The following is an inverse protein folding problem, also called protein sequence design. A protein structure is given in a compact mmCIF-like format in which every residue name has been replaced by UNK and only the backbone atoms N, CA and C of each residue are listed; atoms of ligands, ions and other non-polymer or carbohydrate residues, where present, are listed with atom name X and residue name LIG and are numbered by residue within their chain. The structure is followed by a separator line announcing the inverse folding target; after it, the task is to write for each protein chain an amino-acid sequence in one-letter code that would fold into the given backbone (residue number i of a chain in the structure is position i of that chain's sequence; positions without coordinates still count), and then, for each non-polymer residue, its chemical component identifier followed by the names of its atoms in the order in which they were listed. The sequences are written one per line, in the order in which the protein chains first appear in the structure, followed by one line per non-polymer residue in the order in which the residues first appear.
data_IF_086934925715
#
_entry.id   IF_086934925715
#
_cell.length_a   1.000
_cell.length_b   1.000
_cell.length_c   1.000
_cell.angle_alpha   90.00
_cell.angle_beta   90.00
_cell.angle_gamma   90.00
#
_symmetry.space_group_name_H-M   'P 1'
#
loop_
_entity.id
_entity.type
_entity.pdbx_description
1 polymer ?
#
# COMPACT_ATOMS: atom_id res chain seq x y z
N UNK A 1 46.11 -61.38 -20.23
CA UNK A 1 45.48 -60.34 -20.15
C UNK A 1 44.26 -60.60 -20.24
N UNK A 2 42.96 -60.47 -18.88
CA UNK A 2 41.64 -60.62 -19.06
C UNK A 2 40.89 -59.96 -17.68
N UNK A 3 41.16 -58.20 -17.36
CA UNK A 3 41.04 -57.69 -16.32
C UNK A 3 39.61 -56.71 -16.75
N UNK A 4 38.28 -57.45 -17.23
CA UNK A 4 36.84 -57.16 -17.78
C UNK A 4 35.97 -57.06 -16.96
N UNK A 5 36.13 -57.75 -15.52
CA UNK A 5 34.77 -57.88 -15.13
C UNK A 5 35.08 -57.00 -13.40
N UNK A 6 35.72 -55.82 -13.35
CA UNK A 6 35.17 -55.18 -11.88
C UNK A 6 33.52 -54.83 -12.06
N UNK A 7 32.61 -55.66 -11.95
CA UNK A 7 31.22 -55.36 -11.99
C UNK A 7 30.96 -54.16 -11.19
N UNK A 8 30.14 -53.51 -11.70
CA UNK A 8 29.39 -52.05 -10.86
C UNK A 8 28.34 -52.69 -9.71
N UNK A 9 29.39 -52.94 -8.55
CA UNK A 9 28.79 -53.42 -7.31
C UNK A 9 27.87 -51.94 -7.19
N UNK A 10 26.16 -51.98 -6.48
CA UNK A 10 25.55 -50.62 -5.93
C UNK A 10 26.41 -50.26 -5.24
N UNK A 11 26.47 -48.56 -5.29
CA UNK A 11 27.21 -48.22 -4.00
C UNK A 11 26.67 -48.80 -2.44
N UNK A 12 27.37 -49.18 -1.44
CA UNK A 12 27.19 -49.52 -0.28
C UNK A 12 26.35 -48.42 0.60
N UNK A 13 25.07 -48.89 0.87
CA UNK A 13 24.04 -48.16 1.39
C UNK A 13 24.65 -48.09 2.47
N UNK A 14 24.86 -46.68 2.66
CA UNK A 14 25.50 -45.91 4.24
C UNK A 14 24.45 -45.60 4.89
N UNK A 15 24.68 -46.37 6.26
CA UNK A 15 23.07 -46.12 7.50
C UNK A 15 24.14 -46.25 8.75
N UNK A 16 22.89 -45.93 9.44
CA UNK A 16 23.08 -44.79 10.56
C UNK A 16 23.98 -44.07 11.01
N UNK A 17 25.16 -43.86 11.84
CA UNK A 17 25.87 -42.30 12.10
C UNK A 17 26.30 -42.19 10.79
N UNK A 18 27.10 -43.29 10.09
CA UNK A 18 27.72 -43.20 9.07
C UNK A 18 26.96 -42.32 7.74
N UNK A 19 25.91 -42.44 7.95
CA UNK A 19 24.70 -41.56 6.66
C UNK A 19 24.69 -40.23 7.24
N UNK A 20 24.79 -39.87 8.45
CA UNK A 20 24.52 -38.50 9.27
C UNK A 20 25.72 -37.58 8.83
N UNK A 21 26.78 -38.03 9.12
CA UNK A 21 28.22 -37.85 8.96
C UNK A 21 28.18 -37.10 7.32
N UNK A 22 28.10 -38.44 6.74
CA UNK A 22 27.86 -38.06 4.85
C UNK A 22 26.81 -37.08 4.92
N UNK A 23 25.82 -37.31 5.48
CA UNK A 23 24.57 -35.75 4.59
C UNK A 23 25.05 -34.47 5.12
N UNK A 24 26.23 -34.13 6.82
CA UNK A 24 26.33 -32.95 6.96
C UNK A 24 27.67 -32.57 6.02
N UNK A 25 28.36 -33.62 6.10
CA UNK A 25 30.13 -33.07 5.06
C UNK A 25 29.41 -32.24 4.00
N UNK A 26 28.18 -33.41 3.26
CA UNK A 26 27.94 -32.96 1.46
C UNK A 26 26.85 -31.52 2.10
N UNK A 27 26.01 -31.14 2.83
CA UNK A 27 26.12 -30.37 3.13
C UNK A 27 26.73 -28.87 3.10
N UNK A 28 27.69 -28.96 3.46
CA UNK A 28 29.42 -28.08 4.35
C UNK A 28 29.83 -27.87 2.87
N UNK A 29 29.90 -28.83 2.14
CA UNK A 29 30.75 -28.86 0.44
C UNK A 29 29.78 -28.03 -0.43
N UNK A 30 28.47 -28.64 -0.45
CA UNK A 30 27.41 -27.21 -1.11
C UNK A 30 27.50 -26.08 -0.76
N UNK A 31 27.17 -25.73 0.34
CA UNK A 31 27.44 -24.41 1.05
C UNK A 31 28.61 -23.89 0.77
N UNK A 32 30.18 -23.96 1.13
CA UNK A 32 30.89 -23.59 0.91
C UNK A 32 31.16 -23.06 -0.85
N UNK A 33 30.88 -23.87 -1.62
CA UNK A 33 30.47 -23.78 -3.29
C UNK A 33 29.42 -22.78 -3.15
N UNK A 34 28.47 -22.42 -2.84
CA UNK A 34 27.43 -21.58 -3.02
C UNK A 34 28.47 -20.21 -2.25
N UNK A 35 28.74 -20.29 -1.67
CA UNK A 35 29.60 -19.37 -0.52
C UNK A 35 30.98 -18.86 -1.95
N UNK A 36 31.68 -19.54 -2.37
CA UNK A 36 32.36 -19.44 -3.64
C UNK A 36 31.93 -18.47 -4.68
N UNK A 37 30.67 -18.86 -4.91
CA UNK A 37 30.17 -18.54 -6.43
C UNK A 37 29.40 -17.11 -5.63
N UNK A 38 29.52 -16.56 -4.45
CA UNK A 38 28.86 -15.36 -4.09
C UNK A 38 27.55 -15.47 -4.14
N UNK A 39 27.06 -16.60 -3.78
CA UNK A 39 25.62 -16.52 -3.39
C UNK A 39 25.47 -17.05 -2.02
N UNK A 40 23.84 -16.68 -1.36
CA UNK A 40 23.42 -17.52 -0.47
C UNK A 40 23.31 -18.90 -0.36
N UNK A 41 23.42 -19.91 0.70
CA UNK A 41 22.98 -21.35 0.35
C UNK A 41 21.47 -21.54 0.57
N UNK A 42 21.25 -21.90 -0.20
CA UNK A 42 19.55 -22.96 0.00
C UNK A 42 19.48 -24.11 0.10
N UNK A 43 19.13 -24.44 0.76
CA UNK A 43 19.22 -26.10 0.99
C UNK A 43 18.17 -26.86 -0.10
N UNK A 44 18.62 -27.76 -0.77
CA UNK A 44 17.58 -28.73 -1.56
C UNK A 44 18.17 -29.97 -1.45
N UNK A 45 16.41 -30.70 -0.75
CA UNK A 45 16.86 -32.33 -0.49
C UNK A 45 17.22 -32.85 -1.87
N UNK A 46 16.84 -32.74 -2.84
CA UNK A 46 16.97 -33.23 -4.08
C UNK A 46 18.52 -33.58 -4.68
N UNK A 47 19.33 -32.24 -4.34
CA UNK A 47 20.44 -32.06 -4.66
C UNK A 47 21.30 -32.94 -3.74
N UNK A 48 21.10 -32.45 -2.44
CA UNK A 48 21.82 -33.05 -1.84
C UNK A 48 21.39 -34.74 -1.97
N UNK A 49 20.80 -35.77 -2.18
CA UNK A 49 20.29 -36.99 -2.24
C UNK A 49 21.13 -37.61 -3.85
N UNK A 50 21.39 -36.51 -4.60
CA UNK A 50 22.19 -36.76 -6.02
C UNK A 50 23.70 -37.68 -5.24
N UNK A 51 23.78 -36.63 -4.52
CA UNK A 51 25.44 -36.50 -3.76
C UNK A 51 25.55 -37.31 -2.41
N UNK A 52 24.68 -38.03 -1.66
CA UNK A 52 24.49 -39.45 -0.80
C UNK A 52 23.87 -40.10 -1.49
N UNK A 53 24.09 -41.80 -1.49
CA UNK A 53 23.61 -42.42 -1.96
C UNK A 53 22.37 -43.12 -1.34
N UNK A 54 21.48 -42.00 -1.17
CA UNK A 54 19.87 -42.13 -0.55
C UNK A 54 18.92 -40.90 -1.75
N UNK A 55 17.88 -41.73 -1.26
CA UNK A 55 16.42 -41.52 -1.26
C UNK A 55 16.28 -40.31 -1.03
N UNK A 56 15.44 -38.91 -1.30
CA UNK A 56 15.46 -38.09 -1.44
C UNK A 56 14.11 -37.72 0.24
N UNK A 57 13.50 -39.16 0.37
CA UNK A 57 12.93 -39.24 1.26
C UNK A 57 13.49 -39.53 2.89
N UNK A 58 14.58 -40.67 2.53
CA UNK A 58 15.50 -40.66 3.80
C UNK A 58 15.86 -39.40 4.22
N UNK A 59 16.43 -38.38 3.38
CA UNK A 59 16.91 -37.23 3.90
C UNK A 59 15.64 -36.67 4.83
N UNK A 60 14.78 -36.52 4.15
CA UNK A 60 13.29 -36.04 4.79
C UNK A 60 13.25 -36.96 6.16
N UNK A 61 13.09 -37.85 5.89
CA UNK A 61 13.39 -38.31 7.41
C UNK A 61 14.15 -38.11 8.64
N UNK A 62 14.85 -37.64 8.36
CA UNK A 62 16.45 -37.21 9.23
C UNK A 62 16.60 -35.42 9.05
N UNK A 63 14.86 -34.90 9.13
CA UNK A 63 14.81 -33.17 8.96
C UNK A 63 15.76 -32.50 9.97
N UNK A 64 15.42 -32.99 11.13
CA UNK A 64 16.35 -32.70 12.30
C UNK A 64 17.31 -32.64 12.59
N UNK A 65 18.28 -33.18 12.09
CA UNK A 65 19.10 -33.45 11.95
C UNK A 65 20.02 -31.87 10.74
N UNK A 66 19.08 -32.31 9.84
CA UNK A 66 19.53 -30.80 8.61
C UNK A 66 18.77 -29.61 8.79
N UNK A 67 17.64 -29.55 9.85
CA UNK A 67 18.06 -28.33 9.97
C UNK A 67 18.68 -27.78 11.52
N UNK A 68 19.23 -28.07 12.37
CA UNK A 68 20.49 -28.45 13.33
C UNK A 68 21.76 -27.57 12.21
N UNK A 69 21.60 -28.43 11.17
CA UNK A 69 23.06 -28.14 10.36
C UNK A 69 23.02 -26.58 9.29
N UNK A 70 21.12 -26.77 9.08
CA UNK A 70 21.33 -25.27 8.56
C UNK A 70 20.81 -23.94 9.41
N UNK A 71 20.79 -24.27 10.55
CA UNK A 71 21.20 -23.25 11.92
C UNK A 71 22.28 -22.68 11.98
N UNK A 72 23.21 -24.06 12.03
CA UNK A 72 24.61 -23.67 12.28
C UNK A 72 25.03 -22.79 10.97
N UNK A 73 24.68 -22.88 9.40
CA UNK A 73 24.86 -22.56 8.11
C UNK A 73 24.37 -20.70 8.15
N UNK A 74 23.59 -20.83 9.11
CA UNK A 74 22.51 -19.41 8.93
C UNK A 74 21.81 -19.74 7.37
N UNK A 75 21.41 -20.85 7.02
CA UNK A 75 20.39 -21.23 5.36
C UNK A 75 19.67 -21.34 5.29
N UNK A 76 18.92 -20.93 4.32
CA UNK A 76 17.37 -21.38 4.52
C UNK A 76 17.25 -23.13 4.07
N UNK A 77 16.31 -23.80 4.38
CA UNK A 77 15.72 -25.04 3.52
C UNK A 77 14.80 -24.21 1.80
N UNK A 78 15.24 -24.54 0.67
CA UNK A 78 14.30 -24.54 -0.64
C UNK A 78 12.83 -25.08 -0.10
N UNK A 79 11.83 -24.13 0.54
CA UNK A 79 10.28 -24.57 0.53
C UNK A 79 9.78 -25.64 -1.04
N UNK A 80 9.03 -26.39 -0.43
CA UNK A 80 8.43 -27.21 -1.45
C UNK A 80 7.13 -27.74 -1.18
N UNK A 81 6.78 -26.52 -0.22
CA UNK A 81 5.15 -26.70 0.49
C UNK A 81 4.72 -25.81 0.20
N UNK A 82 3.97 -24.98 -0.94
CA UNK A 82 3.22 -24.11 -1.29
C UNK A 82 2.28 -23.84 -0.13
N UNK A 83 1.90 -24.46 0.82
CA UNK A 83 0.81 -24.28 2.10
C UNK A 83 1.37 -23.22 2.33
N UNK A 84 2.63 -23.17 3.31
CA UNK A 84 3.06 -22.56 4.31
C UNK A 84 3.25 -20.88 3.67
N UNK A 85 3.73 -20.83 2.00
CA UNK A 85 3.29 -20.03 1.33
C UNK A 85 2.29 -19.12 0.91
N UNK A 86 1.16 -19.81 0.85
CA UNK A 86 -0.34 -19.40 0.72
C UNK A 86 -1.06 -19.11 2.20
N UNK A 87 -0.45 -19.59 3.28
CA UNK A 87 -0.68 -18.77 4.64
C UNK A 87 -0.41 -17.93 4.25
N UNK A 88 0.95 -17.37 4.38
CA UNK A 88 1.89 -16.21 4.56
C UNK A 88 1.05 -15.57 3.67
N UNK A 89 0.96 -15.88 2.59
CA UNK A 89 0.01 -14.74 1.73
C UNK A 89 -1.13 -14.61 2.16
N UNK A 90 -2.08 -15.50 2.31
CA UNK A 90 -3.50 -15.23 3.00
C UNK A 90 -3.15 -13.76 4.17
N UNK A 91 -2.39 -14.09 5.01
CA UNK A 91 -2.03 -13.42 5.71
C UNK A 91 -1.51 -11.92 5.89
N UNK A 92 -1.01 -11.60 4.63
CA UNK A 92 -0.18 -10.51 4.13
C UNK A 92 -1.42 -9.75 3.12
N UNK A 93 -2.43 -10.59 2.75
CA UNK A 93 -3.56 -10.09 2.23
C UNK A 93 -4.68 -9.53 2.66
N UNK A 94 -4.97 -10.31 4.54
CA UNK A 94 -5.68 -9.75 5.45
C UNK A 94 -4.80 -8.78 5.62
N UNK A 95 -3.99 -8.47 6.27
CA UNK A 95 -2.94 -6.98 6.52
C UNK A 95 -3.22 -6.09 5.94
N UNK A 96 -2.83 -6.03 4.47
CA UNK A 96 -3.34 -5.01 2.92
C UNK A 96 -4.63 -4.74 3.06
N UNK A 97 -5.60 -5.41 3.17
CA UNK A 97 -7.03 -5.22 3.22
C UNK A 97 -7.66 -4.30 4.63
N UNK A 98 -6.56 -4.57 5.78
CA UNK A 98 -7.01 -3.90 6.56
C UNK A 98 -6.31 -2.58 6.66
N UNK A 99 -5.45 -2.32 6.05
CA UNK A 99 -4.71 -0.98 5.47
C UNK A 99 -5.67 -0.06 4.92
N UNK A 100 -6.06 -0.86 3.57
CA UNK A 100 -6.82 0.07 2.32
C UNK A 100 -8.05 0.29 3.20
N UNK A 101 -8.80 -0.37 4.34
CA UNK A 101 -10.16 0.23 5.00
C UNK A 101 -9.52 1.28 5.82
N UNK A 102 -8.29 1.47 6.70
CA UNK A 102 -8.18 2.12 7.55
C UNK A 102 -7.56 3.43 6.41
N UNK A 103 -7.08 2.92 5.45
CA UNK A 103 -6.65 4.53 4.36
C UNK A 103 -8.31 5.20 3.87
N UNK A 104 -9.33 4.42 4.02
CA UNK A 104 -10.34 4.84 3.53
C UNK A 104 -11.21 5.44 4.30
N UNK A 105 -10.97 5.24 5.16
CA UNK A 105 -11.70 5.92 6.61
C UNK A 105 -10.94 7.00 6.64
N UNK A 106 -9.69 6.97 6.86
CA UNK A 106 -8.82 8.58 6.97
C UNK A 106 -9.36 9.20 5.67
N UNK A 107 -9.18 8.60 4.46
CA UNK A 107 -9.37 9.81 3.31
C UNK A 107 -11.06 10.36 2.96
N UNK A 108 -12.02 9.72 3.54
CA UNK A 108 -13.39 9.70 4.29
C UNK A 108 -13.38 11.25 5.15
N UNK A 109 -12.87 10.84 6.21
CA UNK A 109 -12.78 11.70 7.40
C UNK A 109 -12.08 13.03 6.92
N UNK A 110 -10.93 13.05 5.82
CA UNK A 110 -10.17 14.09 5.40
C UNK A 110 -11.21 15.06 4.50
N UNK A 111 -12.03 14.24 3.61
CA UNK A 111 -13.24 15.04 2.48
C UNK A 111 -14.56 15.33 3.59
N UNK A 112 -14.76 14.76 4.36
CA UNK A 112 -15.75 15.12 5.42
C UNK A 112 -15.36 17.10 6.03
N UNK A 113 -14.17 16.72 6.27
CA UNK A 113 -13.50 18.13 6.87
C UNK A 113 -13.50 19.35 5.99
N UNK A 114 -13.12 18.53 4.64
CA UNK A 114 -12.43 19.94 3.84
C UNK A 114 -14.06 20.11 3.03
N UNK A 115 -15.16 19.51 3.25
CA UNK A 115 -16.51 19.94 2.71
C UNK A 115 -16.92 21.02 3.81
N UNK A 116 -16.51 20.66 5.16
CA UNK A 116 -16.72 21.68 6.31
C UNK A 116 -16.40 22.75 6.31
N UNK A 117 -15.29 22.84 5.50
CA UNK A 117 -14.45 24.02 5.70
C UNK A 117 -14.62 24.71 4.67
N UNK A 118 -15.32 24.47 3.34
CA UNK A 118 -15.50 25.24 2.85
C UNK A 118 -17.17 25.87 2.85
N UNK A 119 -18.16 25.30 3.46
CA UNK A 119 -19.64 25.48 4.11
C UNK A 119 -19.34 26.80 4.65
N UNK A 120 -17.68 26.69 5.83
CA UNK A 120 -17.90 27.45 6.98
C UNK A 120 -17.43 28.68 6.11
N UNK A 121 -16.50 28.39 5.53
CA UNK A 121 -15.99 30.01 4.76
C UNK A 121 -17.37 30.42 3.20
N UNK A 122 -18.48 29.84 2.94
CA UNK A 122 -19.51 30.22 2.35
C UNK A 122 -20.22 30.93 2.96
N UNK A 123 -20.51 30.41 4.21
CA UNK A 123 -21.51 30.85 5.09
C UNK A 123 -21.12 32.10 5.76
N UNK A 124 -19.50 32.07 6.14
CA UNK A 124 -18.98 33.48 6.35
C UNK A 124 -18.66 34.59 5.22
N UNK A 125 -18.67 34.05 3.98
CA UNK A 125 -18.44 35.00 2.78
C UNK A 125 -19.39 36.27 2.60
N UNK A 126 -19.33 37.19 1.96
CA UNK A 126 -20.37 38.25 2.15
C UNK A 126 -20.19 38.18 0.69
N UNK A 127 -22.04 38.28 0.25
CA UNK A 127 -22.01 37.99 -1.45
C UNK A 127 -20.68 39.15 -2.11
N UNK A 128 -20.44 39.04 -3.13
CA UNK A 128 -19.50 40.24 -4.00
C UNK A 128 -20.49 41.23 -4.48
N UNK A 129 -21.33 41.03 -5.18
CA UNK A 129 -22.22 41.99 -5.12
C UNK A 129 -22.09 42.54 -3.83
N UNK A 130 -22.60 42.97 -3.03
CA UNK A 130 -22.60 43.51 -1.96
C UNK A 130 -21.49 44.66 -1.56
N UNK A 131 -20.41 44.54 -2.27
CA UNK A 131 -19.05 45.02 -1.67
C UNK A 131 -19.02 45.99 -3.08
N UNK A 132 -19.59 45.47 -4.29
CA UNK A 132 -19.15 45.99 -5.69
C UNK A 132 -20.46 47.01 -5.82
N UNK A 133 -21.84 46.90 -5.09
CA UNK A 133 -22.82 47.24 -5.79
C UNK A 133 -22.97 49.18 -5.41
N UNK A 134 -22.25 49.13 -4.11
CA UNK A 134 -22.04 50.58 -3.57
C UNK A 134 -21.18 51.34 -4.73
N UNK A 135 -20.22 50.89 -5.43
CA UNK A 135 -19.17 51.23 -5.86
C UNK A 135 -19.85 51.68 -7.45
N UNK A 136 -20.41 50.53 -8.30
CA UNK A 136 -20.90 50.51 -9.18
C UNK A 136 -22.29 51.78 -9.32
N UNK A 137 -23.10 51.67 -7.83
CA UNK A 137 -24.15 53.01 -7.74
C UNK A 137 -23.31 54.19 -8.05
N UNK A 138 -22.00 54.72 -7.46
CA UNK A 138 -21.46 55.60 -7.28
C UNK A 138 -21.08 55.70 -8.87
N UNK A 139 -20.81 55.22 -9.67
CA UNK A 139 -19.92 55.59 -11.00
C UNK A 139 -20.85 55.61 -11.55
N UNK A 140 -22.44 54.92 -11.63
CA UNK A 140 -23.50 54.96 -12.43
C UNK A 140 -24.04 56.16 -12.38
N UNK A 141 -23.84 56.78 -11.00
CA UNK A 141 -24.60 58.47 -10.93
C UNK A 141 -23.25 59.39 -11.36
N UNK A 142 -22.25 59.26 -11.29
CA UNK A 142 -21.24 60.32 -11.43
C UNK A 142 -21.38 59.91 -12.80
N UNK A 143 -21.72 58.79 -14.13
CA UNK A 143 -21.97 58.99 -15.29
C UNK A 143 -23.02 59.30 -15.90
N UNK A 144 -24.32 60.04 -15.00
CA UNK A 144 -25.65 60.48 -15.17
C UNK A 144 -25.88 59.54 -15.83
N UNK A 145 -26.38 57.91 -15.08
CA UNK A 145 -26.94 56.78 -15.54
C UNK A 145 -27.64 55.90 -14.22
N UNK A 146 -29.39 55.87 -14.57
CA UNK A 146 -29.79 55.09 -13.60
C UNK A 146 -28.97 53.25 -13.35
N UNK A 147 -28.53 53.01 -12.23
CA UNK A 147 -27.96 52.08 -11.97
C UNK A 147 -28.78 50.37 -12.24
N UNK A 148 -29.91 50.74 -12.26
CA UNK A 148 -30.77 49.61 -11.99
C UNK A 148 -31.19 49.51 -13.76
N UNK A 149 -31.42 50.45 -14.49
CA UNK A 149 -31.90 50.50 -15.87
C UNK A 149 -31.24 51.02 -16.88
N UNK A 150 -30.36 51.59 -16.51
CA UNK A 150 -28.82 52.03 -17.70
C UNK A 150 -29.68 53.42 -18.26
N UNK A 151 -30.84 53.94 -17.84
CA UNK A 151 -31.06 55.28 -18.46
C UNK A 151 -30.42 56.36 -18.29
N UNK A 152 -30.04 57.57 -19.05
CA UNK A 152 -30.26 58.51 -18.25
C UNK A 152 -31.14 59.38 -17.41
N UNK A 153 -30.06 59.87 -16.31
CA UNK A 153 -30.79 60.31 -15.27
C UNK A 153 -30.94 61.63 -15.78
N UNK A 154 -31.97 62.01 -16.52
CA UNK A 154 -32.79 63.29 -16.45
C UNK A 154 -32.98 64.18 -14.88
N UNK A 155 -32.34 65.26 -14.58
CA UNK A 155 -33.07 65.57 -12.86
C UNK A 155 -34.62 65.94 -13.63
N UNK A 156 -35.44 64.34 -13.41
CA UNK A 156 -36.75 64.57 -13.10
C UNK A 156 -37.30 64.96 -12.34
N UNK A 157 -37.32 66.71 -11.80
CA UNK A 157 -38.65 67.10 -11.21
C UNK A 157 -39.97 66.44 -11.56
N UNK A 158 -40.02 65.30 -10.47
CA UNK A 158 -41.20 64.90 -10.71
C UNK A 158 -42.09 64.90 -9.47
N UNK A 159 -43.42 66.05 -10.33
CA UNK A 159 -44.40 66.49 -9.13
C UNK A 159 -45.10 65.20 -8.60
N UNK A 160 -44.35 65.02 -7.08
CA UNK A 160 -45.21 63.86 -6.30
C UNK A 160 -46.46 64.16 -6.18
N UNK A 161 -47.30 63.36 -6.78
CA UNK A 161 -48.64 63.66 -6.24
C UNK A 161 -49.09 62.63 -4.84
N UNK A 162 -48.23 62.66 -4.18
CA UNK A 162 -48.26 62.00 -2.57
C UNK A 162 -48.90 63.26 -1.44
N UNK A 163 -50.34 63.15 -1.72
CA UNK A 163 -50.91 63.89 -0.82
C UNK A 163 -50.76 63.53 0.88
N UNK A 164 -50.05 64.40 1.75
CA UNK A 164 -49.54 63.99 2.83
C UNK A 164 -51.04 63.99 3.87
N UNK A 165 -50.76 63.28 5.04
CA UNK A 165 -51.77 62.71 5.90
C UNK A 165 -51.72 63.38 7.08
N UNK A 166 -52.36 63.88 7.58
CA UNK A 166 -52.60 65.06 8.54
C UNK A 166 -53.36 63.95 9.42
N UNK A 167 -52.18 64.09 10.61
CA UNK A 167 -52.44 63.15 12.06
C UNK A 167 -52.92 64.41 12.56
N UNK A 168 -54.64 65.05 12.73
CA UNK A 168 -54.63 65.55 14.34
C UNK A 168 -55.24 64.87 15.22
N UNK A 169 -54.54 64.82 16.28
CA UNK A 169 -54.54 64.26 17.47
C UNK A 169 -55.63 65.33 18.05
N UNK A 170 -56.96 64.96 18.72
CA UNK A 170 -57.23 65.80 19.61
C UNK A 170 -57.02 65.82 20.66
N UNK A 171 -56.76 66.16 21.84
CA UNK A 171 -56.50 66.37 23.19
C UNK A 171 -58.18 66.63 23.37
#
# INVERSE_FOLDING_TARGET
MNDKNKRNRPPKQLRGKKLDERIEIVIKELAEKSEAEGRKYVFNASQVARSVPTTRRTIDRRSSLVDEILDELNSRRRMVTGSATIEQLRDQLARLKAQISERDLQINALRSHHIDIYERFHDHSLQAELLISPILEQEANEAGYCFFCGSESDSFVRKSNVVPFNHKHKD
#
